data_IF_709658041700
#
_entry.id   IF_709658041700
#
_cell.length_a   1.000
_cell.length_b   1.000
_cell.length_c   1.000
_cell.angle_alpha   90.00
_cell.angle_beta   90.00
_cell.angle_gamma   90.00
#
_symmetry.space_group_name_H-M   'P 1'
#
loop_
_entity.id
_entity.type
_entity.pdbx_description
1 polymer ?
#
# COMPACT_ATOMS: atom_id res chain seq x y z
N UNK A 1 8.96 -25.39 -10.85
CA UNK A 1 9.93 -24.73 -9.83
C UNK A 1 9.21 -25.38 -9.09
N UNK A 2 10.43 -26.45 -8.16
CA UNK A 2 10.54 -27.06 -6.70
C UNK A 2 10.15 -25.82 -5.82
N UNK A 3 9.26 -26.13 -5.14
CA UNK A 3 8.88 -24.97 -3.87
C UNK A 3 10.37 -25.58 -2.87
N UNK A 4 10.96 -24.05 -2.57
CA UNK A 4 12.79 -24.86 -2.54
C UNK A 4 12.46 -24.06 -0.37
N UNK A 5 11.39 -24.07 0.06
CA UNK A 5 11.24 -23.98 1.46
C UNK A 5 11.55 -24.68 2.52
N UNK A 6 12.63 -24.27 3.37
CA UNK A 6 12.70 -25.28 4.54
C UNK A 6 11.70 -25.88 5.31
N UNK A 7 10.79 -26.44 5.76
CA UNK A 7 9.70 -26.85 6.75
C UNK A 7 10.32 -27.26 7.59
N UNK A 8 9.87 -26.63 9.04
CA UNK A 8 9.95 -27.15 10.20
C UNK A 8 8.98 -26.67 11.16
N UNK A 9 9.02 -28.07 11.90
CA UNK A 9 7.42 -28.64 12.50
C UNK A 9 8.05 -29.09 13.91
N UNK A 10 7.26 -28.49 14.83
CA UNK A 10 7.18 -29.05 16.20
C UNK A 10 8.47 -29.98 16.74
N UNK A 11 9.71 -29.64 17.31
CA UNK A 11 10.70 -29.46 18.15
C UNK A 11 10.56 -28.58 19.50
N UNK A 12 11.58 -29.33 20.39
CA UNK A 12 11.29 -28.17 21.52
C UNK A 12 11.09 -26.72 22.08
N UNK A 13 10.27 -25.81 22.92
CA UNK A 13 10.39 -25.03 22.78
C UNK A 13 11.20 -24.01 23.00
N UNK A 14 11.85 -22.88 22.17
CA UNK A 14 12.99 -22.18 21.86
C UNK A 14 13.75 -22.82 21.42
N UNK A 15 13.90 -22.95 20.19
CA UNK A 15 14.35 -23.44 18.87
C UNK A 15 14.67 -22.27 18.18
N UNK A 16 15.93 -21.72 18.22
CA UNK A 16 16.26 -21.10 16.88
C UNK A 16 16.38 -21.79 15.54
N UNK A 17 16.08 -21.43 14.76
CA UNK A 17 16.19 -22.16 13.30
C UNK A 17 16.46 -21.44 12.21
N UNK A 18 18.06 -21.63 11.92
CA UNK A 18 18.13 -20.47 10.77
C UNK A 18 18.30 -21.31 9.65
N UNK A 19 17.83 -20.15 8.70
CA UNK A 19 17.68 -20.53 6.95
C UNK A 19 19.29 -20.94 6.44
N UNK A 20 19.13 -22.10 5.93
CA UNK A 20 20.55 -22.29 5.13
C UNK A 20 19.73 -21.47 3.65
N UNK A 21 18.66 -21.50 2.99
CA UNK A 21 18.58 -21.05 2.02
C UNK A 21 17.33 -19.94 1.68
N UNK A 22 16.68 -19.51 1.38
CA UNK A 22 15.96 -17.83 1.42
C UNK A 22 14.24 -17.93 1.68
N UNK A 23 13.92 -19.36 2.13
CA UNK A 23 12.72 -19.19 2.53
C UNK A 23 11.90 -20.39 3.66
N UNK A 24 11.45 -19.27 4.43
CA UNK A 24 11.19 -20.19 6.00
C UNK A 24 10.12 -20.20 6.15
N UNK A 25 9.24 -21.68 6.54
CA UNK A 25 8.37 -21.88 6.44
C UNK A 25 8.40 -22.84 7.82
N UNK A 26 7.85 -21.71 9.45
CA UNK A 26 7.52 -22.67 10.79
C UNK A 26 5.91 -23.11 10.52
N UNK A 27 5.63 -24.35 11.17
CA UNK A 27 3.93 -25.41 10.78
C UNK A 27 4.37 -25.65 12.45
N UNK A 28 2.80 -26.19 12.93
CA UNK A 28 2.84 -26.54 14.50
C UNK A 28 2.05 -25.39 15.23
N UNK A 29 2.34 -25.31 16.20
CA UNK A 29 1.35 -25.00 17.09
C UNK A 29 2.48 -24.27 18.75
N UNK A 30 3.64 -24.90 18.07
CA UNK A 30 5.22 -24.74 19.28
C UNK A 30 5.33 -22.52 19.19
N UNK A 31 5.88 -22.03 19.80
CA UNK A 31 6.26 -20.99 19.94
C UNK A 31 7.62 -21.64 19.59
N UNK A 32 8.29 -21.83 18.27
CA UNK A 32 9.34 -21.54 17.59
C UNK A 32 9.51 -20.44 16.81
N UNK A 33 11.28 -19.88 16.99
CA UNK A 33 11.62 -19.05 16.27
C UNK A 33 12.34 -19.19 14.47
N UNK A 34 12.00 -18.23 13.89
CA UNK A 34 12.98 -18.25 12.64
C UNK A 34 14.32 -16.94 12.75
N UNK A 35 14.77 -17.33 11.88
CA UNK A 35 16.12 -16.26 12.06
C UNK A 35 16.71 -16.63 10.37
N UNK A 36 16.38 -15.52 9.63
CA UNK A 36 17.08 -15.40 8.00
C UNK A 36 18.67 -15.44 8.19
N UNK A 37 19.08 -15.30 6.96
CA UNK A 37 20.22 -15.29 6.47
C UNK A 37 20.75 -13.35 5.92
N UNK A 38 21.93 -13.43 5.65
CA UNK A 38 22.29 -12.37 4.39
C UNK A 38 21.57 -12.12 3.60
N UNK A 39 20.66 -12.53 3.02
CA UNK A 39 20.39 -12.65 1.71
C UNK A 39 18.71 -12.16 1.96
N UNK A 40 17.97 -11.83 0.78
CA UNK A 40 16.55 -11.80 1.10
C UNK A 40 15.73 -12.75 1.18
N UNK A 41 15.18 -13.31 2.30
CA UNK A 41 14.67 -14.23 3.30
C UNK A 41 13.01 -13.97 3.35
N UNK A 42 12.67 -15.06 2.86
CA UNK A 42 10.85 -15.34 3.08
C UNK A 42 10.34 -15.53 4.10
N UNK A 43 9.87 -15.16 5.58
CA UNK A 43 9.60 -16.00 6.76
C UNK A 43 7.99 -15.78 6.73
N UNK A 44 7.46 -17.02 7.28
CA UNK A 44 5.89 -17.58 7.87
C UNK A 44 6.23 -18.05 8.93
N UNK A 45 5.62 -17.39 10.11
CA UNK A 45 5.47 -18.20 11.11
C UNK A 45 4.18 -19.17 11.32
N UNK A 46 4.06 -19.60 12.55
CA UNK A 46 2.82 -20.75 12.58
C UNK A 46 2.41 -20.38 13.37
N UNK A 47 1.35 -20.86 14.66
CA UNK A 47 0.14 -20.71 15.70
C UNK A 47 0.72 -20.09 16.52
N UNK A 48 1.75 -20.56 16.75
CA UNK A 48 2.59 -20.00 18.28
C UNK A 48 3.30 -18.89 18.16
N UNK A 49 3.74 -18.15 19.42
CA UNK A 49 4.41 -16.64 19.43
C UNK A 49 5.99 -17.29 19.32
N UNK A 50 6.25 -16.63 17.97
CA UNK A 50 7.12 -16.91 17.03
C UNK A 50 8.59 -15.57 16.97
N UNK A 51 9.36 -15.41 17.34
CA UNK A 51 10.16 -14.72 16.96
C UNK A 51 10.64 -14.70 15.26
N UNK A 52 10.51 -14.12 14.31
CA UNK A 52 10.90 -14.17 12.99
C UNK A 52 12.01 -12.65 13.05
N UNK A 53 13.03 -13.32 12.53
CA UNK A 53 14.28 -12.24 12.26
C UNK A 53 14.81 -12.99 10.58
N UNK A 54 14.67 -11.61 9.88
CA UNK A 54 14.74 -11.59 8.72
C UNK A 54 16.49 -11.45 8.59
N UNK A 55 16.69 -10.55 9.28
CA UNK A 55 18.64 -9.88 9.43
C UNK A 55 19.37 -9.13 8.12
N UNK A 56 19.70 -9.58 7.13
CA UNK A 56 20.31 -8.44 6.21
C UNK A 56 19.73 -9.16 4.76
N UNK A 57 19.52 -8.63 3.90
CA UNK A 57 18.78 -8.66 2.64
C UNK A 57 17.58 -7.88 2.63
N UNK A 58 16.72 -7.95 1.55
CA UNK A 58 15.38 -7.28 1.33
C UNK A 58 14.31 -8.55 1.69
N UNK A 59 13.95 -8.57 2.83
CA UNK A 59 13.39 -9.71 3.39
C UNK A 59 11.86 -9.60 3.42
N UNK A 60 11.18 -10.57 3.42
CA UNK A 60 9.57 -10.09 3.78
C UNK A 60 9.01 -11.32 4.15
N UNK A 61 8.49 -10.91 5.36
CA UNK A 61 7.28 -11.50 6.35
C UNK A 61 5.74 -11.35 6.34
N UNK A 62 5.57 -13.12 5.53
CA UNK A 62 3.99 -13.45 4.85
C UNK A 62 3.27 -13.63 6.43
N UNK A 63 2.09 -13.02 6.23
CA UNK A 63 1.23 -13.29 7.22
C UNK A 63 -0.30 -13.52 6.59
N UNK A 64 -0.58 -14.85 6.54
CA UNK A 64 -1.93 -15.21 6.39
C UNK A 64 -3.12 -15.55 7.06
N UNK A 65 -3.93 -14.05 7.74
CA UNK A 65 -4.66 -14.22 9.10
C UNK A 65 -5.97 -14.55 8.66
N UNK A 66 -5.89 -15.60 7.84
CA UNK A 66 -7.13 -16.06 7.47
C UNK A 66 -7.22 -17.50 8.66
N UNK A 67 -5.95 -18.37 8.88
CA UNK A 67 -5.23 -18.70 9.43
C UNK A 67 -5.00 -18.52 11.58
N UNK A 68 -5.14 -19.18 12.08
CA UNK A 68 -4.52 -18.86 13.40
C UNK A 68 -3.19 -18.40 13.34
N UNK A 69 -3.00 -17.56 13.80
CA UNK A 69 -1.75 -16.78 13.80
C UNK A 69 -1.48 -16.62 15.23
N UNK A 70 0.13 -16.24 15.96
CA UNK A 70 -0.02 -15.94 17.72
C UNK A 70 0.16 -14.63 17.67
N UNK A 71 0.95 -14.06 18.88
CA UNK A 71 1.78 -13.49 18.74
C UNK A 71 3.05 -12.88 19.09
N UNK A 72 3.54 -12.17 17.40
CA UNK A 72 4.31 -12.60 16.87
C UNK A 72 5.59 -11.57 17.06
N UNK A 73 6.80 -11.39 17.16
CA UNK A 73 7.76 -10.24 16.99
C UNK A 73 8.62 -10.38 15.76
N UNK A 74 8.42 -9.17 15.13
CA UNK A 74 9.58 -9.00 14.35
C UNK A 74 10.91 -8.78 14.46
N UNK A 75 11.66 -8.98 14.05
CA UNK A 75 13.33 -8.13 14.07
C UNK A 75 13.84 -8.12 12.83
N UNK A 76 14.09 -6.35 12.70
CA UNK A 76 14.63 -6.25 11.48
C UNK A 76 16.02 -5.26 12.01
N UNK A 77 16.60 -4.72 11.21
CA UNK A 77 17.99 -4.28 11.57
C UNK A 77 17.43 -2.35 10.19
N UNK A 78 18.09 -1.52 10.81
CA UNK A 78 18.12 -0.17 10.05
C UNK A 78 19.50 -0.20 9.40
N UNK A 79 19.48 -1.19 8.79
CA UNK A 79 20.75 -1.36 7.81
C UNK A 79 20.66 -2.60 6.90
N UNK A 80 19.37 -3.05 7.35
CA UNK A 80 19.42 -4.78 6.87
C UNK A 80 18.81 -4.15 5.50
N UNK A 81 17.94 -3.81 4.69
CA UNK A 81 17.85 -3.48 3.28
C UNK A 81 16.32 -3.04 3.40
N UNK A 82 15.75 -3.45 2.27
CA UNK A 82 14.35 -2.87 2.72
C UNK A 82 13.28 -3.76 2.56
N UNK A 83 12.88 -4.09 3.91
CA UNK A 83 11.98 -4.73 4.07
C UNK A 83 10.94 -5.00 4.16
N UNK A 84 9.74 -5.99 4.13
CA UNK A 84 8.21 -6.04 3.78
C UNK A 84 7.51 -6.89 4.94
N UNK A 85 6.51 -6.52 5.13
CA UNK A 85 5.20 -7.36 6.13
C UNK A 85 3.92 -7.49 4.79
N UNK A 86 3.92 -8.40 4.21
CA UNK A 86 2.72 -9.52 3.43
C UNK A 86 1.71 -10.07 3.99
N UNK A 87 0.70 -8.86 3.98
CA UNK A 87 -0.97 -9.37 4.08
C UNK A 87 -1.47 -9.94 3.15
N UNK A 88 -1.04 -9.92 2.16
CA UNK A 88 -1.93 -10.64 0.70
C UNK A 88 -2.67 -11.48 0.75
N UNK A 89 -2.94 -12.38 1.56
CA UNK A 89 -3.19 -13.85 1.76
C UNK A 89 -4.21 -13.62 2.94
N UNK A 90 -4.88 -12.18 3.20
CA UNK A 90 -5.48 -12.00 4.58
C UNK A 90 -7.22 -11.86 3.67
N UNK A 91 -8.12 -12.05 4.24
CA UNK A 91 -9.23 -11.73 3.71
C UNK A 91 -10.16 -11.02 4.64
N UNK A 92 -9.54 -10.55 6.44
CA UNK A 92 -10.03 -9.44 7.08
C UNK A 92 -9.39 -8.42 6.98
N UNK A 93 -9.93 -7.17 7.56
CA UNK A 93 -9.41 -5.97 7.57
C UNK A 93 -7.85 -6.06 8.68
N UNK A 94 -6.79 -5.89 8.28
CA UNK A 94 -5.80 -5.42 8.65
C UNK A 94 -5.26 -3.68 9.06
N UNK A 95 -4.73 -4.11 10.54
CA UNK A 95 -4.70 -2.62 11.03
C UNK A 95 -3.56 -2.35 12.04
N UNK A 96 -2.38 -2.02 11.31
CA UNK A 96 -0.68 -1.55 11.47
C UNK A 96 0.10 -0.63 11.39
N UNK A 97 0.52 -0.40 11.93
CA UNK A 97 1.48 1.17 12.00
C UNK A 97 2.80 0.82 12.53
N UNK A 98 3.84 0.94 11.32
CA UNK A 98 5.33 0.61 11.14
C UNK A 98 5.81 1.03 11.98
N UNK A 99 5.47 2.48 12.71
CA UNK A 99 6.34 3.30 13.76
C UNK A 99 5.86 2.59 15.27
N UNK A 100 4.91 2.37 15.50
CA UNK A 100 4.88 1.36 16.52
C UNK A 100 5.71 -0.26 16.97
N UNK A 101 6.15 -0.26 18.15
CA UNK A 101 7.32 -1.24 19.06
C UNK A 101 6.23 -2.05 19.62
N UNK A 102 5.40 -1.28 20.61
CA UNK A 102 4.37 -1.99 21.51
C UNK A 102 3.21 -3.22 20.68
N UNK A 103 3.48 -4.04 21.22
CA UNK A 103 2.16 -5.00 20.65
C UNK A 103 1.11 -4.36 20.17
N UNK A 104 0.42 -4.71 18.83
CA UNK A 104 -0.51 -3.94 17.77
C UNK A 104 -1.32 -5.33 17.72
N UNK A 105 -2.33 -5.23 18.08
CA UNK A 105 -3.64 -6.27 17.35
C UNK A 105 -3.69 -5.78 15.69
N UNK A 106 -2.94 -6.83 15.21
CA UNK A 106 -3.23 -6.43 13.49
C UNK A 106 -4.75 -6.85 12.74
N UNK A 107 -4.85 -8.29 13.15
CA UNK A 107 -6.43 -8.49 12.55
C UNK A 107 -7.48 -8.73 13.36
N UNK A 108 -8.20 -7.92 13.97
CA UNK A 108 -8.85 -8.16 14.39
C UNK A 108 -10.73 -9.22 13.96
N UNK A 109 -10.55 -10.54 14.57
CA UNK A 109 -11.98 -11.03 13.94
C UNK A 109 -13.51 -10.25 14.49
N UNK A 110 -14.20 -9.91 13.81
CA UNK A 110 -15.47 -9.58 13.38
C UNK A 110 -16.61 -10.41 14.65
N UNK A 111 -16.12 -11.61 14.94
CA UNK A 111 -16.94 -12.47 16.21
C UNK A 111 -16.47 -12.18 17.86
N UNK A 112 -17.82 -11.96 18.57
CA UNK A 112 -18.31 -11.68 19.59
C UNK A 112 -17.33 -12.62 20.65
N UNK A 113 -16.65 -13.61 20.51
CA UNK A 113 -16.44 -14.37 20.96
C UNK A 113 -14.34 -13.92 21.29
N UNK A 114 -14.11 -13.98 22.83
CA UNK A 114 -12.16 -13.95 23.11
C UNK A 114 -12.11 -14.80 22.01
N UNK A 115 -11.46 -14.97 20.70
CA UNK A 115 -10.69 -16.14 20.14
C UNK A 115 -8.55 -15.71 20.65
N UNK A 116 -8.51 -16.41 21.00
CA UNK A 116 -6.56 -16.37 21.41
C UNK A 116 -5.92 -16.45 20.35
N UNK A 117 -6.54 -16.00 19.11
CA UNK A 117 -6.19 -16.34 17.65
C UNK A 117 -5.91 -14.88 16.85
N UNK A 118 -6.06 -13.51 17.42
CA UNK A 118 -5.89 -12.38 17.09
C UNK A 118 -4.41 -12.19 16.60
N UNK A 119 -4.44 -12.21 15.70
CA UNK A 119 -2.97 -12.17 14.74
C UNK A 119 -2.48 -10.50 15.45
N UNK A 120 -1.39 -10.47 16.29
CA UNK A 120 -0.51 -9.60 17.44
C UNK A 120 0.84 -9.57 16.89
N UNK A 121 1.25 -8.30 16.05
CA UNK A 121 2.37 -7.87 16.06
C UNK A 121 3.25 -6.96 17.10
N UNK A 122 4.62 -7.54 17.46
CA UNK A 122 5.42 -6.37 18.07
C UNK A 122 6.88 -6.16 17.19
N UNK A 123 6.72 -5.03 16.96
CA UNK A 123 7.85 -4.44 15.88
C UNK A 123 9.34 -4.59 16.81
N UNK A 124 10.15 -4.84 16.54
CA UNK A 124 11.24 -4.51 17.44
C UNK A 124 12.06 -2.66 17.35
N UNK A 125 11.26 -2.23 16.43
CA UNK A 125 11.66 -0.92 15.89
C UNK A 125 10.95 0.23 15.74
N UNK A 126 10.42 1.08 15.71
CA UNK A 126 9.39 1.96 15.02
C UNK A 126 9.92 2.51 13.37
N UNK A 127 11.26 2.01 13.15
CA UNK A 127 11.90 2.09 11.93
C UNK A 127 12.89 1.44 11.16
N UNK A 128 12.52 0.01 11.23
CA UNK A 128 13.08 -0.56 10.46
C UNK A 128 12.23 -1.64 9.56
N UNK A 129 11.16 -1.69 9.12
CA UNK A 129 10.41 -1.62 8.00
C UNK A 129 10.00 -1.09 7.01
N UNK A 130 10.10 -1.14 5.71
CA UNK A 130 9.62 -0.17 4.64
C UNK A 130 8.68 -0.17 3.63
N UNK A 131 8.02 -1.60 3.81
CA UNK A 131 7.03 -1.87 3.01
C UNK A 131 6.39 -2.82 3.91
N UNK A 132 4.43 -2.14 3.20
CA UNK A 132 3.22 -2.90 3.38
C UNK A 132 2.22 -3.26 2.49
N UNK A 133 2.33 -4.37 2.56
CA UNK A 133 1.07 -4.82 1.66
C UNK A 133 -0.16 -5.40 3.03
N UNK A 134 -1.11 -4.64 2.25
CA UNK A 134 -2.72 -5.48 2.94
C UNK A 134 -3.12 -6.44 2.19
N UNK A 135 -4.22 -6.73 2.34
CA UNK A 135 -5.39 -7.93 1.90
C UNK A 135 -6.24 -7.74 1.35
N UNK A 136 -7.41 -7.95 1.57
CA UNK A 136 -8.62 -8.12 0.71
C UNK A 136 -9.59 -7.45 1.28
N UNK A 137 -9.55 -6.74 1.96
CA UNK A 137 -10.75 -6.10 3.44
C UNK A 137 -10.48 -4.58 3.21
N UNK A 138 -11.16 -3.97 4.17
CA UNK A 138 -11.03 -2.43 4.67
C UNK A 138 -9.50 -2.64 5.68
N UNK A 139 -8.20 -2.01 5.13
CA UNK A 139 -6.98 -2.52 5.80
C UNK A 139 -6.94 -0.81 6.32
N UNK A 140 -6.51 -0.33 7.32
CA UNK A 140 -5.57 0.87 8.00
C UNK A 140 -4.17 0.24 8.05
N UNK A 141 -3.41 1.08 7.07
CA UNK A 141 -1.86 0.31 7.02
C UNK A 141 -1.06 1.99 7.04
N UNK A 142 -0.39 2.02 8.08
CA UNK A 142 0.03 2.84 8.41
C UNK A 142 1.49 2.67 8.38
N UNK A 143 2.58 3.69 7.98
CA UNK A 143 3.92 3.94 7.38
C UNK A 143 4.30 4.69 8.73
N UNK A 144 5.94 4.84 8.94
CA UNK A 144 6.26 5.36 9.59
C UNK A 144 7.57 6.52 9.17
N UNK A 145 9.16 6.88 9.90
CA UNK A 145 9.12 7.69 9.22
C UNK A 145 10.45 7.92 8.46
N UNK A 146 10.79 6.24 7.61
CA UNK A 146 11.24 5.86 6.29
C UNK A 146 10.45 6.43 4.99
N UNK A 147 11.33 5.95 3.67
CA UNK A 147 10.17 6.37 2.71
C UNK A 147 9.80 4.47 2.74
N UNK A 148 8.33 4.72 2.57
CA UNK A 148 7.45 3.61 2.96
C UNK A 148 6.72 3.48 1.44
N UNK A 149 6.50 1.95 1.18
CA UNK A 149 5.66 1.55 -0.22
C UNK A 149 4.79 1.00 0.64
N UNK A 150 3.29 1.32 0.27
CA UNK A 150 2.25 0.90 1.14
C UNK A 150 1.68 0.63 -0.28
N UNK A 151 0.79 -1.07 -0.23
CA UNK A 151 -0.15 -1.03 -1.19
C UNK A 151 -1.42 -1.68 -0.23
N UNK A 152 -2.59 -0.94 -0.50
CA UNK A 152 -3.94 -1.50 0.34
C UNK A 152 -4.39 -2.74 -0.16
N UNK A 153 -4.88 -2.72 -1.42
CA UNK A 153 -5.04 -4.14 -2.28
C UNK A 153 -6.56 -4.18 -3.01
N UNK A 154 -7.14 -4.73 -2.14
CA UNK A 154 -8.55 -4.25 -2.55
C UNK A 154 -9.46 -4.09 -1.24
N UNK A 155 -10.70 -3.51 -1.18
CA UNK A 155 -11.42 -3.27 0.07
C UNK A 155 -11.49 -1.31 0.18
N UNK A 156 -12.01 -0.71 0.59
CA UNK A 156 -11.43 0.68 1.10
C UNK A 156 -10.75 0.93 2.30
N UNK A 157 -10.03 1.00 1.56
CA UNK A 157 -8.64 1.34 2.29
C UNK A 157 -8.03 2.78 2.65
N UNK A 158 -7.36 2.60 4.45
CA UNK A 158 -6.78 3.84 4.65
C UNK A 158 -5.31 3.65 4.80
N UNK A 159 -4.41 4.55 3.71
CA UNK A 159 -3.00 4.54 3.79
C UNK A 159 -2.71 5.70 4.37
N UNK A 160 -1.46 5.46 5.01
CA UNK A 160 -1.01 6.80 5.75
C UNK A 160 0.51 6.70 5.64
N UNK A 161 1.27 7.17 5.12
CA UNK A 161 3.02 7.18 4.49
C UNK A 161 3.25 7.54 5.75
N UNK A 162 3.15 8.66 6.50
CA UNK A 162 4.22 8.72 7.60
C UNK A 162 5.09 10.44 7.18
N UNK A 163 6.24 9.80 7.25
CA UNK A 163 6.94 10.61 7.08
C UNK A 163 8.56 10.07 6.23
N UNK A 164 8.89 10.92 5.53
CA UNK A 164 9.76 10.24 4.07
C UNK A 164 8.99 10.64 3.16
N UNK A 165 9.50 9.74 1.86
CA UNK A 165 8.80 10.01 0.61
C UNK A 165 8.32 8.74 0.03
N UNK A 166 7.11 8.90 0.39
CA UNK A 166 6.60 7.80 0.49
C UNK A 166 5.46 6.98 -0.99
N UNK A 167 5.37 5.96 -1.50
CA UNK A 167 4.43 5.73 -2.23
C UNK A 167 3.84 4.75 -1.87
N UNK A 168 2.20 5.60 -2.07
CA UNK A 168 1.12 4.62 -1.90
C UNK A 168 -0.02 3.85 -2.81
N UNK A 169 -0.23 3.06 -2.80
CA UNK A 169 -0.73 2.22 -4.03
C UNK A 169 -1.81 1.95 -3.83
N UNK A 170 -3.32 2.23 -4.16
CA UNK A 170 -4.32 2.36 -3.52
C UNK A 170 -5.02 0.74 -3.68
N UNK A 171 -5.17 0.43 -4.77
CA UNK A 171 -6.25 -0.86 -5.01
C UNK A 171 -6.66 -0.65 -5.79
N UNK A 172 -8.46 -1.03 -4.92
CA UNK A 172 -9.60 -1.25 -5.22
C UNK A 172 -10.44 -1.04 -4.40
N UNK A 173 -11.59 -0.18 -4.71
CA UNK A 173 -12.30 0.53 -3.84
C UNK A 173 -12.41 1.98 -3.55
N UNK A 174 -13.08 2.61 -2.32
CA UNK A 174 -13.00 4.14 -1.78
C UNK A 174 -11.93 4.30 -1.32
N UNK A 175 -10.57 4.40 -1.69
CA UNK A 175 -9.44 4.40 -0.32
C UNK A 175 -9.29 5.84 -0.08
N UNK A 176 -8.96 6.42 1.17
CA UNK A 176 -8.25 7.29 1.75
C UNK A 176 -6.39 7.18 2.06
N UNK A 177 -6.09 8.26 1.40
CA UNK A 177 -4.56 8.23 1.14
C UNK A 177 -3.88 9.70 2.30
N UNK A 178 -3.14 9.48 2.64
CA UNK A 178 -2.37 10.25 3.50
C UNK A 178 -1.01 10.53 2.95
N UNK A 179 -0.36 11.29 2.67
CA UNK A 179 1.28 11.18 2.00
C UNK A 179 2.30 11.24 3.64
N UNK A 180 1.54 12.75 4.41
CA UNK A 180 2.27 12.82 5.67
C UNK A 180 3.02 13.96 5.01
N UNK A 181 4.77 13.76 5.37
CA UNK A 181 5.67 14.65 5.63
C UNK A 181 6.62 14.42 4.43
N UNK A 182 6.67 15.11 3.43
CA UNK A 182 7.83 14.60 2.17
C UNK A 182 7.79 14.95 0.89
N UNK A 183 8.24 14.44 -0.21
CA UNK A 183 7.61 13.98 -1.45
C UNK A 183 6.69 12.77 -1.62
N UNK A 184 5.61 12.98 -1.76
CA UNK A 184 5.10 11.66 -1.87
C UNK A 184 4.52 11.55 -3.16
N UNK A 185 4.39 9.87 -3.82
CA UNK A 185 3.75 9.42 -4.48
C UNK A 185 2.22 8.92 -4.69
N UNK A 186 1.36 9.32 -4.76
CA UNK A 186 -0.15 8.30 -5.07
C UNK A 186 0.07 7.57 -6.45
N UNK A 187 -0.12 6.51 -6.43
CA UNK A 187 -0.11 5.39 -7.70
C UNK A 187 -1.04 5.10 -8.28
N UNK A 188 -1.47 5.27 -8.79
CA UNK A 188 -2.77 4.64 -9.59
C UNK A 188 -2.15 3.96 -10.52
N UNK A 189 -2.62 2.89 -10.80
CA UNK A 189 -1.75 1.74 -11.89
C UNK A 189 -2.37 0.05 -11.51
N UNK A 190 -3.75 0.25 -11.29
CA UNK A 190 -4.11 -0.82 -11.43
C UNK A 190 -5.47 -0.61 -12.61
N UNK A 191 -5.51 -1.90 -13.45
CA UNK A 191 -6.67 -1.10 -14.53
C UNK A 191 -7.98 -1.25 -14.38
N UNK A 192 -8.13 -1.08 -12.84
CA UNK A 192 -9.63 -1.07 -12.25
C UNK A 192 -9.99 0.28 -12.24
N UNK A 193 -9.25 0.84 -12.11
CA UNK A 193 -9.70 2.71 -12.39
C UNK A 193 -10.76 3.50 -13.11
N UNK A 194 -11.26 2.62 -14.27
CA UNK A 194 -12.21 2.31 -15.32
C UNK A 194 -13.05 1.54 -16.23
N UNK A 195 -12.97 0.13 -15.67
CA UNK A 195 -13.82 -1.21 -15.61
C UNK A 195 -14.53 -1.06 -14.76
N UNK A 196 -16.40 -1.23 -14.75
CA UNK A 196 -16.72 -1.49 -13.56
C UNK A 196 -17.23 -2.28 -12.75
N UNK A 197 -17.27 -2.12 -11.37
CA UNK A 197 -17.67 -3.03 -10.36
C UNK A 197 -16.52 -2.44 -9.10
N UNK A 198 -15.70 -2.48 -9.33
CA UNK A 198 -14.87 -2.28 -8.09
C UNK A 198 -14.47 -1.09 -7.93
N UNK A 199 -14.43 0.03 -8.66
CA UNK A 199 -14.02 1.25 -9.21
C UNK A 199 -14.23 2.37 -7.65
N UNK A 200 -13.66 2.78 -6.95
CA UNK A 200 -13.90 3.81 -5.73
C UNK A 200 -13.55 5.23 -6.37
N UNK A 201 -13.69 6.60 -5.71
CA UNK A 201 -13.49 7.80 -5.34
C UNK A 201 -12.34 7.19 -4.38
N UNK A 202 -11.31 7.89 -4.75
CA UNK A 202 -10.10 8.09 -3.77
C UNK A 202 -9.66 9.37 -3.45
N UNK A 203 -9.72 9.78 -1.72
CA UNK A 203 -9.64 10.97 -1.17
C UNK A 203 -8.29 10.89 -1.07
N UNK A 204 -7.21 11.92 -1.68
CA UNK A 204 -5.94 12.29 -0.68
C UNK A 204 -5.93 13.44 -0.37
N UNK A 205 -6.07 13.08 1.07
CA UNK A 205 -6.45 14.41 2.06
C UNK A 205 -5.24 15.44 2.64
N UNK A 206 -4.30 15.32 1.90
CA UNK A 206 -3.18 15.82 2.58
C UNK A 206 -2.07 16.92 1.70
N UNK A 207 -2.45 16.43 0.01
CA UNK A 207 -2.03 16.66 -1.41
C UNK A 207 -0.88 18.03 -1.07
N UNK A 208 -0.22 18.21 -1.44
CA UNK A 208 1.10 19.26 -1.69
C UNK A 208 1.52 19.53 -3.07
N UNK A 209 1.00 20.26 -3.89
CA UNK A 209 1.39 20.92 -5.41
C UNK A 209 2.59 21.03 -5.46
N UNK A 210 3.30 21.04 -6.11
CA UNK A 210 4.65 20.95 -6.29
C UNK A 210 6.07 19.94 -5.31
N UNK A 211 5.17 19.57 -4.50
CA UNK A 211 5.98 18.79 -3.14
C UNK A 211 5.20 16.98 -3.76
N UNK A 212 4.30 16.90 -4.33
CA UNK A 212 4.12 15.15 -3.81
C UNK A 212 3.54 15.09 -5.89
N UNK A 213 3.72 14.09 -5.79
CA UNK A 213 3.38 13.55 -7.28
C UNK A 213 2.09 12.53 -7.58
N UNK A 214 0.83 12.96 -8.39
CA UNK A 214 0.31 12.04 -8.55
C UNK A 214 0.51 11.21 -9.71
N UNK A 215 0.58 9.65 -9.58
CA UNK A 215 1.54 8.77 -10.96
C UNK A 215 0.59 7.95 -11.41
N UNK A 216 0.74 8.37 -12.51
CA UNK A 216 -0.74 7.48 -13.41
C UNK A 216 0.32 5.96 -14.24
N UNK A 217 -0.39 5.31 -14.03
CA UNK A 217 0.68 4.20 -15.30
C UNK A 217 -0.26 3.74 -16.80
N UNK A 218 0.33 4.23 -17.49
CA UNK A 218 0.58 3.60 -19.26
C UNK A 218 -0.34 2.49 -19.40
N UNK A 219 -0.44 1.76 -18.23
CA UNK A 219 -1.49 0.69 -18.58
C UNK A 219 -2.85 0.65 -18.18
N UNK A 220 -2.98 1.57 -17.18
CA UNK A 220 -4.47 1.79 -16.89
C UNK A 220 -5.00 3.28 -17.67
N UNK A 221 -3.83 4.15 -17.70
CA UNK A 221 -4.01 5.54 -18.47
C UNK A 221 -4.26 5.34 -19.83
N UNK A 222 -3.98 4.77 -20.56
CA UNK A 222 -3.93 4.37 -22.06
C UNK A 222 -4.06 5.18 -23.11
N UNK A 223 -5.06 6.17 -22.73
CA UNK A 223 -5.09 7.66 -23.70
C UNK A 223 -4.18 8.54 -23.86
N UNK A 224 -3.50 8.73 -22.47
CA UNK A 224 -2.28 10.00 -22.55
C UNK A 224 -1.29 9.91 -23.45
N UNK A 225 -1.02 11.33 -23.94
CA UNK A 225 0.07 10.89 -24.92
C UNK A 225 1.36 11.18 -24.36
N UNK A 226 1.71 11.76 -23.45
CA UNK A 226 3.05 11.72 -22.53
C UNK A 226 3.23 10.08 -22.31
N UNK A 227 5.25 9.90 -22.45
CA UNK A 227 6.01 8.36 -22.19
C UNK A 227 6.03 8.50 -21.34
N UNK A 228 6.29 7.13 -20.59
CA UNK A 228 6.61 6.82 -19.17
C UNK A 228 8.39 7.56 -18.84
N UNK A 229 8.33 8.11 -17.59
CA UNK A 229 9.31 8.93 -17.24
C UNK A 229 8.81 10.24 -17.34
N UNK A 230 8.11 10.58 -18.00
CA UNK A 230 8.01 11.84 -17.83
C UNK A 230 6.59 12.38 -17.25
N UNK A 231 6.26 14.09 -16.86
CA UNK A 231 5.33 14.31 -16.32
C UNK A 231 4.32 14.09 -17.76
N UNK A 232 2.92 14.46 -17.15
CA UNK A 232 1.81 14.54 -18.37
C UNK A 232 1.93 15.99 -19.12
N UNK A 233 1.70 15.65 -20.70
CA UNK A 233 1.83 16.78 -21.40
C UNK A 233 0.52 17.83 -21.09
N UNK A 234 1.42 19.08 -21.28
CA UNK A 234 -0.01 19.94 -21.34
C UNK A 234 -0.88 20.06 -22.25
N UNK A 235 -1.15 19.04 -23.29
CA UNK A 235 -2.13 18.72 -24.06
C UNK A 235 -2.86 17.60 -23.90
N UNK A 236 -2.74 17.15 -22.25
CA UNK A 236 -3.19 16.30 -21.77
C UNK A 236 -4.20 16.73 -20.94
N UNK A 237 -4.00 18.16 -20.23
CA UNK A 237 -4.74 18.22 -18.58
C UNK A 237 -5.01 19.41 -18.94
N UNK A 238 -5.93 19.66 -17.97
CA UNK A 238 -7.20 20.87 -18.08
C UNK A 238 -7.56 20.98 -16.62
N UNK A 239 -7.43 22.70 -16.34
CA UNK A 239 -8.15 23.00 -14.88
C UNK A 239 -9.19 23.58 -15.55
N UNK A 240 -10.18 23.43 -14.38
CA UNK A 240 -11.96 23.83 -14.88
C UNK A 240 -12.54 24.51 -13.34
N UNK A 241 -13.23 24.77 -13.43
CA UNK A 241 -14.16 26.18 -12.05
C UNK A 241 -15.31 25.26 -11.67
N UNK A 242 -15.77 23.81 -12.13
CA UNK A 242 -16.83 23.54 -11.83
C UNK A 242 -17.27 22.15 -12.79
N UNK A 243 -17.74 20.90 -12.16
CA UNK A 243 -18.31 19.97 -12.72
C UNK A 243 -18.31 19.37 -14.04
N UNK A 244 -19.33 20.71 -14.35
CA UNK A 244 -20.19 21.08 -15.36
C UNK A 244 -18.77 21.29 -16.79
N UNK A 245 -18.12 22.08 -16.58
CA UNK A 245 -16.86 21.89 -16.93
C UNK A 245 -15.82 20.89 -17.22
N UNK A 246 -15.93 20.72 -16.56
CA UNK A 246 -15.35 18.86 -16.51
C UNK A 246 -16.26 18.01 -17.12
N UNK A 247 -17.11 17.94 -17.25
CA UNK A 247 -17.63 17.09 -17.87
C UNK A 247 -17.73 17.44 -19.85
N UNK A 248 -17.55 18.68 -20.05
CA UNK A 248 -17.34 19.10 -21.36
C UNK A 248 -16.43 19.20 -21.68
N UNK A 249 -15.62 19.12 -21.02
CA UNK A 249 -13.78 19.24 -21.42
C UNK A 249 -13.76 18.32 -22.18
N UNK A 250 -12.23 18.39 -22.94
CA UNK A 250 -11.75 17.25 -23.76
C UNK A 250 -10.15 17.44 -23.40
N UNK A 251 -9.65 17.86 -22.39
CA UNK A 251 -8.08 17.18 -21.82
C UNK A 251 -8.43 15.96 -21.58
N UNK A 252 -7.20 15.03 -21.37
CA UNK A 252 -7.72 13.62 -20.72
C UNK A 252 -7.93 13.90 -19.37
N UNK A 253 -6.56 14.38 -18.01
CA UNK A 253 -6.37 14.74 -17.17
C UNK A 253 -7.66 15.98 -17.01
N UNK A 254 -8.74 16.12 -15.96
CA UNK A 254 -9.54 17.26 -15.75
C UNK A 254 -9.44 17.59 -14.19
N UNK A 255 -8.75 18.60 -14.03
CA UNK A 255 -8.99 18.75 -12.53
C UNK A 255 -10.32 20.36 -12.27
N UNK A 256 -10.77 19.88 -11.38
CA UNK A 256 -12.06 21.05 -11.03
C UNK A 256 -11.71 21.38 -9.50
N UNK A 257 -11.20 22.86 -9.52
CA UNK A 257 -10.52 23.60 -8.59
C UNK A 257 -11.65 24.31 -8.00
N UNK A 258 -12.89 24.15 -7.86
CA UNK A 258 -13.77 24.54 -6.98
C UNK A 258 -14.31 23.02 -6.21
N UNK A 259 -13.87 21.71 -6.30
CA UNK A 259 -14.58 20.91 -5.79
C UNK A 259 -13.17 19.92 -5.75
N UNK A 260 -12.13 19.62 -6.27
CA UNK A 260 -10.52 19.31 -6.02
C UNK A 260 -10.74 17.76 -6.71
N UNK A 261 -12.01 18.03 -7.36
CA UNK A 261 -12.04 16.33 -8.09
C UNK A 261 -11.34 16.21 -9.15
N UNK A 262 -10.51 15.07 -9.23
CA UNK A 262 -10.03 14.91 -11.02
C UNK A 262 -10.79 13.63 -11.85
N UNK A 263 -10.76 14.08 -12.75
CA UNK A 263 -11.33 13.33 -13.73
C UNK A 263 -10.37 12.91 -14.90
N UNK A 264 -10.80 11.50 -15.35
CA UNK A 264 -10.14 10.79 -16.40
C UNK A 264 -11.08 11.10 -17.40
N UNK A 265 -10.75 11.39 -18.79
CA UNK A 265 -11.52 11.49 -19.97
C UNK A 265 -10.98 10.45 -20.90
N UNK A 266 -11.31 9.25 -20.91
CA UNK A 266 -11.26 8.22 -21.67
C UNK A 266 -11.14 8.11 -23.29
N UNK A 267 -12.29 8.90 -23.64
CA UNK A 267 -12.84 9.03 -24.74
C UNK A 267 -11.61 9.69 -26.37
N UNK A 268 -10.22 9.95 -25.39
CA UNK A 268 -9.48 10.90 -26.30
C UNK A 268 -9.58 12.02 -26.67
N UNK A 269 -9.12 12.98 -25.94
CA UNK A 269 -9.11 14.27 -26.68
C UNK A 269 -11.12 14.89 -27.04
N UNK A 270 -11.99 14.18 -27.21
CA UNK A 270 -13.35 14.46 -27.57
C UNK A 270 -14.18 15.60 -26.35
N UNK A 271 -14.83 15.86 -26.61
CA UNK A 271 -15.44 16.64 -25.53
C UNK A 271 -16.66 15.56 -24.33
N UNK A 272 -16.80 15.67 -23.30
CA UNK A 272 -17.28 14.26 -22.91
C UNK A 272 -16.15 13.23 -21.80
N UNK A 273 -16.84 13.35 -20.47
CA UNK A 273 -15.79 12.02 -20.08
C UNK A 273 -15.74 11.04 -20.74
N UNK A 274 -17.63 10.70 -21.51
CA UNK A 274 -17.16 9.23 -22.16
C UNK A 274 -17.09 8.05 -21.24
N UNK A 275 -16.22 7.14 -21.16
CA UNK A 275 -16.16 5.33 -20.49
C UNK A 275 -15.37 6.06 -19.05
N UNK A 276 -15.14 7.06 -19.55
CA UNK A 276 -14.29 7.99 -17.70
C UNK A 276 -14.94 8.52 -17.07
N UNK A 277 -14.23 8.64 -15.55
CA UNK A 277 -14.43 8.82 -14.48
C UNK A 277 -14.08 9.47 -13.56
N UNK A 278 -14.96 10.21 -12.65
CA UNK A 278 -13.90 10.84 -11.16
C UNK A 278 -12.99 9.64 -10.67
N UNK A 279 -12.14 9.89 -9.73
CA UNK A 279 -11.20 9.15 -9.46
C UNK A 279 -10.42 9.55 -8.56
N UNK A 280 -9.97 11.04 -8.23
CA UNK A 280 -9.52 11.22 -6.99
C UNK A 280 -10.44 12.49 -6.47
N UNK A 281 -10.42 12.62 -5.14
CA UNK A 281 -10.95 13.76 -4.64
C UNK A 281 -9.81 14.64 -3.80
N UNK A 282 -9.25 15.58 -4.03
CA UNK A 282 -8.55 16.58 -3.62
C UNK A 282 -8.81 17.32 -2.54
N UNK A 283 -9.41 17.62 -1.70
CA UNK A 283 -10.31 18.26 -1.08
C UNK A 283 -8.91 19.66 -0.04
N UNK A 284 -7.86 19.28 0.29
CA UNK A 284 -6.96 20.11 0.73
C UNK A 284 -6.19 21.12 -0.46
N UNK A 285 -6.63 21.10 -1.54
CA UNK A 285 -6.28 21.49 -2.66
C UNK A 285 -7.07 22.18 -3.01
N UNK A 286 -8.54 22.66 -3.10
CA UNK A 286 -9.65 22.64 -3.19
C UNK A 286 -9.91 24.20 -2.21
N UNK A 287 -9.60 23.51 -1.28
CA UNK A 287 -9.94 24.62 0.13
C UNK A 287 -8.99 25.55 0.16
N UNK A 288 -7.22 25.35 -0.44
CA UNK A 288 -6.36 26.52 -0.38
C UNK A 288 -6.42 27.08 -1.39
N UNK A 289 -7.72 26.97 -2.42
CA UNK A 289 -7.69 27.57 -3.97
C UNK A 289 -6.36 27.53 -4.69
N UNK A 290 -5.98 26.45 -4.49
CA UNK A 290 -4.65 25.56 -5.35
C UNK A 290 -5.11 25.08 -6.61
N UNK A 291 -4.42 25.12 -7.40
CA UNK A 291 -4.77 24.41 -8.91
C UNK A 291 -3.58 23.21 -8.96
N UNK A 292 -3.56 22.46 -9.95
CA UNK A 292 -2.92 20.94 -10.36
C UNK A 292 -2.04 21.76 -11.72
N UNK A 293 -0.71 21.57 -11.76
CA UNK A 293 -0.13 21.65 -12.81
C UNK A 293 0.15 20.39 -13.73
N UNK A 294 0.87 20.11 -14.90
CA UNK A 294 1.72 19.03 -15.05
C UNK A 294 2.55 18.50 -14.18
N UNK A 295 3.30 19.57 -14.29
CA UNK A 295 4.48 19.02 -12.45
C UNK A 295 4.15 18.29 -11.55
N UNK A 296 2.51 17.91 -10.89
CA UNK A 296 2.46 17.54 -10.22
C UNK A 296 2.08 15.99 -10.36
N UNK A 297 1.99 15.70 -11.89
CA UNK A 297 1.92 14.10 -12.49
C UNK A 297 3.06 13.95 -12.75
N UNK A 298 3.42 12.40 -12.76
CA UNK A 298 4.55 11.46 -13.27
C UNK A 298 4.35 10.20 -13.84
N UNK A 299 4.53 9.93 -15.19
CA UNK A 299 4.25 8.65 -15.74
C UNK A 299 4.83 7.49 -15.52
N UNK A 300 3.97 6.41 -15.41
CA UNK A 300 4.70 4.95 -15.18
C UNK A 300 4.25 3.69 -16.10
N UNK A 301 5.15 2.78 -16.36
CA UNK A 301 4.50 2.41 -17.38
C UNK A 301 3.34 0.90 -17.20
#
# INVERSE_FOLDING_TARGET
>A
MVNNWVYVADYNAGLQIFDVGTKLLLTGTANINGTGNNGNNGLTGNSGNNILSGGNGNDIYFFNASSSLGSDTIIETTTGGIDTLDFTGTTGNVNINLGISSTQTVVSSAELVPHPNQLQLTLSAGNVLENLLGGSSEDCLIGNSLNNTITGGAGNDTLLGGGGNDSLIEGAGNDILTGGTGNDKFIYQTRRAFETGDVGIDVVSDFTSGSDKIVLSKATFTALSSIVGNNISASDFAVVVDDANAASSNALIVYCSSTGSLYYNQNGSASGLGTGAEFIDLPSLAADGKNLTVADFAIIA
#
